data_IF_764988638346
#
_entry.id   IF_764988638346
#
_cell.length_a   1.000
_cell.length_b   1.000
_cell.length_c   1.000
_cell.angle_alpha   90.00
_cell.angle_beta   90.00
_cell.angle_gamma   90.00
#
_symmetry.space_group_name_H-M   'P 1'
#
loop_
_entity.id
_entity.type
_entity.pdbx_description
1 polymer ?
#
# COMPACT_ATOMS: atom_id res chain seq x y z
N UNK A 1 14.74 7.48 5.54
CA UNK A 1 14.23 7.08 4.11
C UNK A 1 15.81 7.14 3.29
N UNK A 2 16.60 5.96 3.44
CA UNK A 2 18.07 5.83 1.97
C UNK A 2 16.87 5.37 1.12
N UNK A 3 17.32 6.43 -0.27
CA UNK A 3 17.45 6.10 -1.22
C UNK A 3 18.23 4.90 -2.05
N UNK A 4 18.46 4.03 -1.46
CA UNK A 4 19.34 3.07 -1.82
C UNK A 4 18.27 1.79 -2.15
N UNK A 5 16.95 1.69 -1.08
CA UNK A 5 16.34 0.75 -1.71
C UNK A 5 15.44 0.63 -3.04
N UNK A 6 15.40 1.67 -2.83
CA UNK A 6 14.57 2.41 -4.35
C UNK A 6 15.54 2.43 -5.71
N UNK A 7 16.69 2.76 -5.83
CA UNK A 7 17.85 2.64 -6.95
C UNK A 7 18.19 0.92 -6.73
N UNK A 8 17.56 0.23 -5.87
CA UNK A 8 18.24 -1.46 -5.72
C UNK A 8 17.22 -2.05 -6.86
N UNK A 9 15.80 -1.43 -6.53
CA UNK A 9 14.61 -1.63 -6.62
C UNK A 9 13.90 -1.72 -7.50
N UNK A 10 14.00 -0.41 -8.22
CA UNK A 10 13.82 0.37 -9.35
C UNK A 10 14.12 0.25 -10.61
N UNK A 11 14.69 -0.56 -10.93
CA UNK A 11 16.13 -0.71 -12.50
C UNK A 11 15.25 -1.49 -13.13
N UNK A 12 15.71 -2.12 -14.26
CA UNK A 12 15.88 -2.83 -15.18
C UNK A 12 16.58 -3.96 -15.45
N UNK A 13 17.70 -4.41 -13.80
CA UNK A 13 18.14 -5.58 -13.28
C UNK A 13 16.96 -6.09 -12.55
N UNK A 14 16.24 -5.26 -11.86
CA UNK A 14 15.11 -6.00 -10.41
C UNK A 14 13.90 -5.69 -11.39
N UNK A 15 13.12 -4.85 -10.84
CA UNK A 15 11.54 -4.94 -11.25
C UNK A 15 10.98 -4.71 -12.52
N UNK A 16 11.80 -4.05 -12.95
CA UNK A 16 11.85 -3.88 -14.50
C UNK A 16 12.68 -4.88 -15.23
N UNK A 17 13.10 -5.86 -15.11
CA UNK A 17 14.02 -6.57 -15.77
C UNK A 17 12.91 -7.18 -16.62
N UNK A 18 13.86 -8.27 -17.71
CA UNK A 18 12.79 -9.20 -18.67
C UNK A 18 12.87 -9.95 -18.37
N UNK A 19 12.85 -11.23 -17.07
CA UNK A 19 12.18 -11.73 -16.93
C UNK A 19 11.41 -11.76 -15.50
N UNK A 20 10.97 -10.70 -15.83
CA UNK A 20 9.88 -10.19 -14.74
C UNK A 20 8.87 -9.86 -15.32
N UNK A 21 7.23 -10.37 -15.63
CA UNK A 21 6.17 -10.23 -16.21
C UNK A 21 5.96 -9.18 -15.56
N UNK A 22 4.50 -8.54 -16.02
CA UNK A 22 4.07 -7.46 -15.38
C UNK A 22 3.18 -7.62 -13.89
N UNK A 23 2.97 -8.92 -13.95
CA UNK A 23 2.27 -8.80 -12.57
C UNK A 23 3.51 -8.84 -11.60
N UNK A 24 4.31 -9.54 -11.45
CA UNK A 24 5.61 -9.59 -11.03
C UNK A 24 6.02 -8.25 -10.39
N UNK A 25 5.77 -7.36 -11.53
CA UNK A 25 6.49 -5.76 -11.64
C UNK A 25 5.20 -5.08 -10.85
N UNK A 26 3.87 -5.33 -10.73
CA UNK A 26 3.09 -4.34 -9.95
C UNK A 26 3.44 -4.99 -8.31
N UNK A 27 3.79 -6.22 -8.11
CA UNK A 27 4.15 -6.45 -6.74
C UNK A 27 5.35 -5.88 -6.63
N UNK A 28 6.16 -6.03 -7.25
CA UNK A 28 7.68 -5.06 -6.56
C UNK A 28 7.66 -3.36 -7.02
N UNK A 29 6.20 -3.01 -7.38
CA UNK A 29 6.25 -1.85 -7.73
C UNK A 29 6.09 -1.28 -6.22
N UNK A 30 4.85 -2.30 -5.89
CA UNK A 30 3.84 -1.86 -4.98
C UNK A 30 4.87 -2.00 -3.96
N UNK A 31 5.62 -2.38 -3.78
CA UNK A 31 6.56 -2.91 -2.49
C UNK A 31 7.33 -1.41 -2.01
N UNK A 32 8.43 -1.32 -3.42
CA UNK A 32 8.64 -0.15 -2.97
C UNK A 32 7.81 1.12 -2.53
N UNK A 33 7.09 1.32 -3.51
CA UNK A 33 6.02 2.74 -3.11
C UNK A 33 5.58 2.33 -1.70
N UNK A 34 4.99 1.04 -1.46
CA UNK A 34 4.76 1.20 0.21
C UNK A 34 5.19 1.33 1.20
N UNK A 35 6.76 0.84 0.71
CA UNK A 35 8.36 0.71 2.20
C UNK A 35 8.20 2.23 1.63
N UNK A 36 8.20 3.36 0.95
CA UNK A 36 7.99 4.37 0.70
C UNK A 36 7.61 5.29 1.91
N UNK A 37 5.50 4.68 1.28
CA UNK A 37 4.71 6.09 2.54
C UNK A 37 5.10 5.45 4.05
N UNK A 38 5.30 3.94 4.51
CA UNK A 38 5.46 3.43 5.26
C UNK A 38 6.83 4.36 6.38
N UNK A 39 8.18 4.44 5.38
CA UNK A 39 8.91 5.06 5.98
C UNK A 39 8.72 6.82 6.07
N UNK A 40 7.84 6.89 5.35
CA UNK A 40 7.54 8.87 5.70
C UNK A 40 6.30 8.88 7.10
N UNK A 41 5.68 7.98 6.95
CA UNK A 41 4.64 7.42 8.20
C UNK A 41 5.73 7.38 9.70
N UNK A 42 6.60 6.90 9.82
CA UNK A 42 7.74 6.51 10.85
C UNK A 42 8.21 7.26 10.85
N UNK A 43 8.80 7.96 10.35
CA UNK A 43 9.19 9.44 9.98
C UNK A 43 8.34 10.76 10.71
N UNK A 44 7.30 10.81 10.44
CA UNK A 44 6.42 11.94 10.91
C UNK A 44 6.10 11.22 12.37
N UNK A 45 5.88 10.53 12.89
CA UNK A 45 5.73 9.25 13.67
C UNK A 45 7.29 10.05 14.99
N UNK A 46 7.86 9.86 14.74
CA UNK A 46 9.13 9.72 15.08
C UNK A 46 9.46 11.77 15.77
N UNK A 47 8.79 12.56 14.32
CA UNK A 47 9.34 13.92 14.82
C UNK A 47 7.98 14.88 15.35
N UNK A 48 7.18 13.99 15.52
CA UNK A 48 6.19 14.31 16.81
C UNK A 48 6.40 14.57 18.41
N UNK A 49 6.34 15.21 18.94
CA UNK A 49 6.40 15.51 20.51
C UNK A 49 5.20 15.76 21.28
N UNK A 50 4.57 14.68 21.81
CA UNK A 50 3.05 14.77 22.77
C UNK A 50 2.94 13.65 23.39
N UNK A 51 2.35 13.36 24.75
CA UNK A 51 2.07 12.37 25.36
C UNK A 51 0.45 11.69 25.32
N UNK A 52 0.30 11.95 23.21
CA UNK A 52 -1.15 11.67 23.04
C UNK A 52 -0.87 10.42 22.60
N UNK A 53 -0.58 9.54 23.26
CA UNK A 53 -0.21 7.80 22.50
C UNK A 53 -1.25 6.66 21.90
N UNK A 54 -2.77 7.24 23.00
CA UNK A 54 -3.87 6.30 22.49
C UNK A 54 -3.78 6.44 20.45
N UNK A 55 -4.92 8.00 20.72
CA UNK A 55 -5.30 8.36 19.35
C UNK A 55 -4.29 8.31 18.55
N UNK A 56 -3.05 8.46 18.65
CA UNK A 56 -1.75 8.16 17.61
C UNK A 56 -1.73 6.70 16.91
N UNK A 57 -1.59 6.12 17.96
CA UNK A 57 -1.82 4.46 17.94
C UNK A 57 -3.00 4.05 17.37
N UNK A 58 -4.25 4.75 17.57
CA UNK A 58 -5.34 4.46 16.78
C UNK A 58 -5.49 4.77 15.39
N UNK A 59 -4.90 5.87 15.01
CA UNK A 59 -4.77 6.82 13.53
C UNK A 59 -3.28 5.88 13.10
N UNK A 60 -2.60 5.09 13.61
CA UNK A 60 -1.90 4.79 12.83
C UNK A 60 -2.14 3.41 12.02
N UNK A 61 -2.63 2.91 13.12
CA UNK A 61 -3.19 1.31 12.91
C UNK A 61 -4.31 1.18 11.75
N UNK A 62 -4.68 2.07 11.59
CA UNK A 62 -5.76 2.64 10.64
C UNK A 62 -5.22 2.90 9.27
N UNK A 63 -4.11 3.74 9.46
CA UNK A 63 -3.58 4.33 8.44
C UNK A 63 -2.63 2.98 7.69
N UNK A 64 -2.16 1.81 8.72
CA UNK A 64 -1.09 0.62 7.78
C UNK A 64 -1.63 0.29 6.67
N UNK A 65 -2.59 -0.30 6.72
CA UNK A 65 -3.63 -1.08 5.41
C UNK A 65 -3.56 0.11 4.48
N UNK A 66 -4.07 1.29 4.35
CA UNK A 66 -3.77 2.18 4.04
C UNK A 66 -2.35 2.41 2.83
N UNK A 67 -1.55 2.81 3.82
CA UNK A 67 -0.26 2.56 3.26
C UNK A 67 0.74 1.41 2.67
N UNK A 68 -0.05 -0.03 3.32
CA UNK A 68 0.25 -1.15 2.28
C UNK A 68 -0.05 -1.54 1.31
N UNK A 69 -1.61 -1.65 1.18
CA UNK A 69 -2.05 -1.88 0.01
C UNK A 69 -2.57 -0.63 -0.63
N UNK A 70 -2.88 0.60 -0.59
CA UNK A 70 -2.81 1.48 -1.42
C UNK A 70 -2.09 1.84 -2.40
N UNK A 71 -0.39 1.11 -2.22
CA UNK A 71 0.40 1.42 -2.94
C UNK A 71 0.33 0.51 -4.22
N UNK A 72 -0.58 -0.29 -4.39
CA UNK A 72 -1.19 -0.98 -5.38
C UNK A 72 -2.07 -0.71 -6.52
N UNK A 73 -2.98 0.78 -5.62
CA UNK A 73 -3.58 1.26 -6.74
C UNK A 73 -2.87 2.10 -7.14
N UNK A 74 -2.16 2.73 -6.93
CA UNK A 74 -1.03 3.95 -7.74
C UNK A 74 -0.31 3.50 -8.70
N UNK A 75 0.42 2.15 -8.66
CA UNK A 75 0.92 1.14 -9.49
C UNK A 75 0.42 1.03 -10.28
N UNK A 76 -1.16 1.25 -10.91
CA UNK A 76 -1.42 1.17 -11.82
C UNK A 76 -1.31 1.84 -12.86
N UNK A 77 -0.97 3.38 -12.18
CA UNK A 77 0.04 4.36 -13.38
C UNK A 77 1.52 3.84 -13.53
N UNK A 78 1.73 3.07 -13.28
CA UNK A 78 3.07 2.18 -13.92
C UNK A 78 3.36 1.27 -14.71
N UNK A 79 4.02 1.65 -16.39
CA UNK A 79 3.98 1.12 -17.32
C UNK A 79 4.41 -0.06 -17.41
N UNK A 80 3.76 -1.15 -17.69
CA UNK A 80 4.21 -2.23 -17.69
C UNK A 80 3.89 -3.40 -16.40
N UNK A 81 2.92 -3.27 -15.55
CA UNK A 81 2.41 -3.39 -14.35
C UNK A 81 1.21 -3.72 -14.76
N UNK A 82 0.65 -5.14 -13.86
CA UNK A 82 -0.62 -5.39 -14.02
C UNK A 82 -1.40 -6.47 -12.92
N UNK A 83 -2.51 -6.01 -12.38
CA UNK A 83 -3.21 -6.47 -11.40
C UNK A 83 -3.72 -7.98 -11.78
N UNK A 84 -3.57 -8.46 -12.71
CA UNK A 84 -4.22 -9.86 -13.08
C UNK A 84 -2.69 -10.71 -13.10
N UNK A 85 -2.42 -12.23 -12.99
CA UNK A 85 -1.64 -12.95 -13.22
C UNK A 85 -1.85 -13.60 -14.58
N UNK A 86 -0.57 -13.82 -14.74
CA UNK A 86 -0.35 -14.06 -16.27
C UNK A 86 -0.30 -15.53 -16.51
N UNK A 87 -0.82 -16.06 -17.60
CA UNK A 87 -1.33 -16.99 -18.57
C UNK A 87 -2.34 -17.91 -17.75
N UNK A 88 -3.18 -17.23 -16.68
CA UNK A 88 -4.02 -17.79 -16.55
C UNK A 88 -5.42 -16.82 -16.95
N UNK A 89 -6.74 -17.19 -16.75
CA UNK A 89 -7.81 -16.26 -17.18
C UNK A 89 -7.73 -14.97 -16.16
N UNK A 90 -8.09 -13.79 -16.29
CA UNK A 90 -8.30 -12.59 -15.49
C UNK A 90 -9.62 -13.04 -14.39
N UNK A 91 -9.07 -12.99 -13.48
CA UNK A 91 -9.43 -13.06 -12.29
C UNK A 91 -10.74 -11.89 -11.66
N UNK A 92 -11.68 -11.37 -11.85
CA UNK A 92 -12.28 -10.31 -11.24
C UNK A 92 -13.26 -10.52 -10.30
N UNK A 93 -13.51 -9.67 -9.65
CA UNK A 93 -14.94 -9.29 -8.59
C UNK A 93 -15.75 -7.70 -9.04
N UNK A 94 -16.86 -8.37 -9.47
CA UNK A 94 -17.51 -6.79 -9.42
C UNK A 94 -16.92 -6.06 -10.84
N UNK A 95 -16.11 -6.69 -11.84
CA UNK A 95 -16.34 -6.38 -12.50
C UNK A 95 -14.35 -5.81 -12.60
N UNK A 96 -14.03 -5.84 -11.37
CA UNK A 96 -12.36 -5.38 -11.32
C UNK A 96 -11.92 -6.16 -10.95
N UNK A 97 -10.48 -5.95 -10.82
CA UNK A 97 -9.31 -7.03 -10.78
C UNK A 97 -9.54 -7.56 -9.32
N UNK A 98 -9.75 -9.00 -8.68
CA UNK A 98 -10.18 -9.11 -7.54
C UNK A 98 -9.26 -9.14 -6.76
N UNK A 99 -7.97 -8.89 -6.81
CA UNK A 99 -6.97 -8.48 -5.74
C UNK A 99 -6.74 -7.14 -5.30
N UNK A 100 -7.43 -6.27 -5.99
CA UNK A 100 -7.20 -5.22 -5.96
C UNK A 100 -8.55 -4.80 -4.69
N UNK A 101 -10.13 -5.11 -5.22
CA UNK A 101 -11.00 -5.08 -4.41
C UNK A 101 -11.19 -5.89 -3.02
N UNK A 102 -10.01 -7.02 -3.30
CA UNK A 102 -10.19 -7.80 -1.72
C UNK A 102 -8.97 -6.30 -0.62
N UNK A 103 -7.59 -6.20 -1.64
CA UNK A 103 -6.98 -5.08 -0.92
C UNK A 103 -7.87 -4.08 -0.21
N UNK A 104 -8.75 -3.53 -0.90
CA UNK A 104 -9.58 -1.72 -0.93
C UNK A 104 -10.18 -2.04 0.02
N UNK A 105 -10.97 -3.21 -0.10
CA UNK A 105 -11.97 -3.54 1.15
C UNK A 105 -11.25 -3.95 2.49
N UNK A 106 -10.10 -4.04 2.75
CA UNK A 106 -9.48 -4.09 4.19
C UNK A 106 -9.10 -2.79 4.32
N UNK A 107 -8.51 -1.71 3.42
CA UNK A 107 -8.54 -0.15 3.79
C UNK A 107 -9.99 0.07 4.54
N UNK A 108 -11.34 0.18 3.75
CA UNK A 108 -12.51 0.31 3.70
C UNK A 108 -12.64 0.20 5.31
N UNK A 109 -12.40 -1.18 5.60
CA UNK A 109 -12.69 -1.88 6.97
C UNK A 109 -11.08 -1.07 7.78
N UNK A 110 -10.42 -0.62 7.65
CA UNK A 110 -9.61 -0.05 8.50
C UNK A 110 -9.92 0.97 8.82
N UNK A 111 -10.48 1.92 7.87
CA UNK A 111 -10.83 3.33 8.14
C UNK A 111 -12.33 3.44 8.42
N UNK A 112 -13.21 2.43 8.31
CA UNK A 112 -14.57 2.44 8.90
C UNK A 112 -14.68 1.96 10.43
N UNK A 113 -13.36 1.17 10.79
CA UNK A 113 -12.77 0.84 12.10
C UNK A 113 -12.79 2.44 13.11
N UNK A 114 -11.89 2.93 12.36
CA UNK A 114 -11.39 4.39 12.55
C UNK A 114 -12.34 5.09 12.86
N UNK A 115 -12.87 5.08 11.94
CA UNK A 115 -14.41 6.51 11.99
C UNK A 115 -15.22 6.06 13.21
N UNK A 116 -15.87 4.86 13.05
CA UNK A 116 -16.68 4.55 13.99
C UNK A 116 -15.90 5.01 15.91
N UNK A 117 -14.35 4.53 15.88
CA UNK A 117 -14.06 4.83 17.21
C UNK A 117 -13.94 6.25 16.99
N UNK A 118 -13.55 7.17 16.08
CA UNK A 118 -13.51 8.78 16.34
C UNK A 118 -15.08 9.18 17.02
N UNK A 119 -16.17 8.44 16.41
CA UNK A 119 -17.38 8.51 16.46
C UNK A 119 -17.95 8.69 18.06
N UNK A 120 -17.38 7.43 18.88
CA UNK A 120 -17.46 6.78 20.02
C UNK A 120 -16.62 7.95 20.82
N UNK A 121 -15.50 8.30 20.38
CA UNK A 121 -14.20 9.04 21.93
C UNK A 121 -15.27 10.65 21.43
N UNK A 122 -16.68 11.15 21.03
CA UNK A 122 -16.97 12.30 20.75
C UNK A 122 -18.57 12.14 21.50
N UNK A 123 -18.66 11.31 22.05
CA UNK A 123 -19.79 10.69 22.94
C UNK A 123 -19.54 11.25 24.32
#
# INVERSE_FOLDING_TARGET
MTLVPWIADWNRRHTFGPGYGPHARWHGTAEVVGASWSGLMMLWLLARDGQRERGLATGVAALLPLLRYGAFNVTLAVPGTSPYEEGGPPLRLLGLPASLVTQDALIALALGGYWLERRAARQ
#
